data_IF_793859065427
#
_entry.id   IF_793859065427
#
_cell.length_a   1.000
_cell.length_b   1.000
_cell.length_c   1.000
_cell.angle_alpha   90.00
_cell.angle_beta   90.00
_cell.angle_gamma   90.00
#
_symmetry.space_group_name_H-M   'P 1'
#
loop_
_entity.id
_entity.type
_entity.pdbx_description
1 polymer ?
#
# COMPACT_ATOMS: atom_id res chain seq x y z
N UNK A 1 -38.32 1.91 -30.82
CA UNK A 1 -37.43 0.70 -30.51
C UNK A 1 -36.00 1.10 -30.12
N UNK A 2 -35.77 1.88 -29.66
CA UNK A 2 -34.57 2.80 -29.11
C UNK A 2 -34.73 3.18 -27.60
N UNK A 3 -35.36 3.03 -27.19
CA UNK A 3 -35.54 3.78 -25.73
C UNK A 3 -35.50 2.67 -24.22
N UNK A 4 -35.71 1.46 -24.65
CA UNK A 4 -35.47 0.28 -23.60
C UNK A 4 -33.49 0.35 -23.51
N UNK A 5 -33.04 -0.14 -24.22
CA UNK A 5 -32.05 0.10 -24.02
C UNK A 5 -30.89 0.90 -23.47
N UNK A 6 -31.34 2.42 -23.54
CA UNK A 6 -30.59 3.19 -22.58
C UNK A 6 -30.74 3.05 -20.60
N UNK A 7 -32.00 2.76 -20.60
CA UNK A 7 -32.53 2.20 -19.29
C UNK A 7 -31.59 1.43 -18.26
N UNK A 8 -31.77 0.16 -19.45
CA UNK A 8 -30.88 -1.08 -18.33
C UNK A 8 -29.44 -0.90 -18.36
N UNK A 9 -29.10 -0.26 -19.44
CA UNK A 9 -27.16 -0.03 -19.40
C UNK A 9 -26.86 0.66 -18.19
N UNK A 10 -27.41 1.64 -18.10
CA UNK A 10 -27.41 2.99 -16.76
C UNK A 10 -27.68 2.51 -15.36
N UNK A 11 -29.06 1.21 -15.66
CA UNK A 11 -28.91 0.52 -14.10
C UNK A 11 -27.44 -0.40 -14.08
N UNK A 12 -27.54 -1.33 -15.27
CA UNK A 12 -26.20 -2.09 -15.08
C UNK A 12 -25.07 -1.23 -14.14
N UNK A 13 -24.69 -0.09 -15.01
CA UNK A 13 -23.74 0.71 -14.70
C UNK A 13 -23.75 0.91 -13.22
N UNK A 14 -24.82 1.89 -12.69
CA UNK A 14 -25.08 1.92 -11.80
C UNK A 14 -24.79 0.95 -10.30
N UNK A 15 -25.06 -0.04 -10.54
CA UNK A 15 -24.99 -1.32 -9.69
C UNK A 15 -24.26 -2.06 -9.90
N UNK A 16 -22.96 -2.06 -10.90
CA UNK A 16 -21.41 -2.48 -11.39
C UNK A 16 -20.99 -1.45 -10.47
N UNK A 17 -21.02 0.14 -10.19
CA UNK A 17 -20.50 1.03 -9.13
C UNK A 17 -20.72 1.19 -7.90
N UNK A 18 -21.87 0.47 -7.78
CA UNK A 18 -22.35 0.80 -5.84
C UNK A 18 -21.83 -0.45 -5.77
N UNK A 19 -21.77 -1.81 -6.11
CA UNK A 19 -21.00 -3.02 -5.42
C UNK A 19 -19.19 -2.37 -5.83
N UNK A 20 -18.77 -2.07 -6.90
CA UNK A 20 -17.67 -1.57 -6.68
C UNK A 20 -16.90 -0.86 -5.92
N UNK A 21 -17.50 0.44 -5.67
CA UNK A 21 -17.46 1.44 -4.57
C UNK A 21 -17.83 0.57 -3.39
N UNK A 22 -18.47 -0.55 -2.79
CA UNK A 22 -18.93 -0.64 -1.71
C UNK A 22 -17.70 -1.35 -0.94
N UNK A 23 -17.16 -0.31 -0.30
CA UNK A 23 -16.53 -1.21 1.43
C UNK A 23 -17.16 -1.49 2.30
N UNK A 24 -16.40 -2.83 2.82
CA UNK A 24 -16.60 -2.83 3.79
C UNK A 24 -16.22 -2.38 5.14
N UNK A 25 -17.18 -2.04 5.65
CA UNK A 25 -16.45 -1.32 7.03
C UNK A 25 -15.37 -1.39 7.82
N UNK A 26 -14.32 -1.63 8.16
CA UNK A 26 -13.34 -2.25 8.91
C UNK A 26 -13.09 -2.09 10.40
N UNK A 27 -13.26 -3.60 11.23
CA UNK A 27 -13.25 -3.47 12.23
C UNK A 27 -11.98 -2.76 12.72
N UNK A 28 -11.83 -2.15 14.33
CA UNK A 28 -11.80 -1.66 14.94
C UNK A 28 -10.24 -2.15 15.07
N UNK A 29 -10.43 -3.59 15.46
CA UNK A 29 -9.15 -4.65 15.36
C UNK A 29 -8.37 -4.73 14.83
N UNK A 30 -8.68 -4.44 13.25
CA UNK A 30 -7.84 -4.51 12.00
C UNK A 30 -7.17 -3.78 12.44
N UNK A 31 -7.24 -2.39 12.68
CA UNK A 31 -6.02 -0.81 12.46
C UNK A 31 -4.97 -1.56 13.98
N UNK A 32 -5.29 -1.82 15.17
CA UNK A 32 -4.73 -2.21 16.03
C UNK A 32 -3.76 -2.98 15.72
N UNK A 33 -3.97 -4.46 14.91
CA UNK A 33 -3.69 -5.23 14.23
C UNK A 33 -2.37 -4.67 13.56
N UNK A 34 -2.47 -4.03 12.79
CA UNK A 34 -1.97 -2.92 11.88
C UNK A 34 -0.55 -2.09 12.43
N UNK A 35 -1.25 -1.27 13.15
CA UNK A 35 0.20 -0.57 14.78
C UNK A 35 0.82 -1.81 15.40
N UNK A 36 0.02 -2.75 15.39
CA UNK A 36 0.69 -3.69 16.34
C UNK A 36 2.28 -4.35 15.36
N UNK A 37 1.63 -4.43 14.34
CA UNK A 37 2.75 -5.42 13.18
C UNK A 37 3.49 -4.28 12.79
N UNK A 38 2.82 -2.94 12.62
CA UNK A 38 4.35 -1.45 11.76
C UNK A 38 5.22 -1.52 13.06
N UNK A 39 4.88 -1.72 13.90
CA UNK A 39 5.74 -1.62 15.07
C UNK A 39 7.06 -2.59 14.92
N UNK A 40 6.47 -3.88 15.53
CA UNK A 40 7.29 -5.00 14.91
C UNK A 40 8.30 -4.58 13.97
N UNK A 41 7.67 -4.36 12.85
CA UNK A 41 8.50 -4.09 11.65
C UNK A 41 9.39 -3.21 11.88
N UNK A 42 9.21 -1.98 12.28
CA UNK A 42 10.05 -0.78 12.84
C UNK A 42 10.91 -1.48 13.33
N UNK A 43 10.63 -2.12 14.59
CA UNK A 43 12.09 -2.68 15.63
C UNK A 43 12.92 -3.47 14.74
N UNK A 44 12.16 -4.42 13.67
CA UNK A 44 13.20 -5.47 12.98
C UNK A 44 13.81 -4.42 12.04
N UNK A 45 13.49 -3.29 11.22
CA UNK A 45 14.48 -3.14 9.85
C UNK A 45 15.42 -2.41 11.01
N UNK A 46 15.03 -1.54 11.73
CA UNK A 46 16.06 -0.46 13.24
C UNK A 46 17.05 -1.55 13.75
N UNK A 47 16.61 -3.05 13.77
CA UNK A 47 17.90 -3.66 14.50
C UNK A 47 18.61 -4.54 13.46
N UNK A 48 18.06 -4.76 12.24
CA UNK A 48 19.06 -5.80 11.25
C UNK A 48 19.53 -5.89 10.95
N UNK A 49 20.74 -4.97 10.98
CA UNK A 49 21.68 -4.50 10.59
C UNK A 49 23.04 -5.03 12.24
N UNK A 50 22.11 -5.18 13.68
CA UNK A 50 22.84 -5.41 14.53
C UNK A 50 22.69 -7.15 14.89
N UNK A 51 21.65 -7.30 14.15
CA UNK A 51 21.78 -8.58 13.66
C UNK A 51 22.82 -9.43 13.15
N UNK A 52 23.59 -9.20 12.44
CA UNK A 52 25.00 -9.06 11.53
C UNK A 52 24.72 -10.40 10.98
N UNK A 53 23.32 -10.33 9.97
CA UNK A 53 23.37 -11.12 8.84
C UNK A 53 24.18 -11.30 8.04
N UNK A 54 24.65 -12.16 7.17
CA UNK A 54 25.47 -12.80 6.03
C UNK A 54 24.90 -11.83 5.25
N UNK A 55 23.75 -11.94 4.72
CA UNK A 55 23.16 -11.76 3.80
C UNK A 55 22.44 -10.41 3.36
N UNK A 56 22.97 -9.37 4.29
CA UNK A 56 22.46 -7.95 4.72
C UNK A 56 23.79 -7.03 4.56
N UNK A 57 23.96 -5.84 3.26
CA UNK A 57 24.72 -5.30 3.34
C UNK A 57 24.84 -4.23 4.15
N UNK A 58 26.19 -3.96 4.41
CA UNK A 58 26.24 -2.17 5.18
C UNK A 58 25.28 -0.79 4.66
N UNK A 59 24.93 -1.16 3.28
CA UNK A 59 24.52 -0.03 2.33
C UNK A 59 22.37 -0.28 2.93
N UNK A 60 21.86 -1.49 3.66
CA UNK A 60 20.46 -1.68 4.45
C UNK A 60 20.99 0.35 4.89
N UNK A 61 22.03 0.82 5.11
CA UNK A 61 21.60 1.94 6.35
C UNK A 61 21.33 3.27 5.09
N UNK A 62 21.50 2.91 4.02
CA UNK A 62 21.22 4.21 3.00
C UNK A 62 19.84 4.42 2.89
N UNK A 63 18.85 3.25 3.03
CA UNK A 63 17.32 2.81 3.12
C UNK A 63 16.61 3.03 4.23
N UNK A 64 17.48 3.27 5.66
CA UNK A 64 16.50 2.88 6.63
C UNK A 64 15.75 4.20 6.63
N UNK A 65 16.02 5.35 6.40
CA UNK A 65 15.23 6.10 6.70
C UNK A 65 13.84 6.28 5.77
N UNK A 66 13.56 5.73 4.41
CA UNK A 66 12.60 5.58 3.93
C UNK A 66 12.03 4.54 4.49
N UNK A 67 12.18 3.32 5.16
CA UNK A 67 11.58 2.46 5.70
C UNK A 67 11.20 2.84 7.22
N UNK A 68 11.62 3.88 7.61
CA UNK A 68 10.85 4.51 8.91
C UNK A 68 10.17 5.66 8.29
N UNK A 69 9.81 6.24 7.71
CA UNK A 69 8.91 7.14 7.46
C UNK A 69 7.52 6.66 6.63
N UNK A 70 8.13 5.33 5.57
CA UNK A 70 6.72 4.62 5.52
C UNK A 70 6.61 3.88 7.06
N UNK A 71 6.66 3.03 7.57
CA UNK A 71 6.24 2.46 8.72
C UNK A 71 5.53 3.46 9.63
N UNK A 72 6.94 4.82 10.07
CA UNK A 72 5.90 5.79 10.90
C UNK A 72 4.58 6.17 10.50
N UNK A 73 4.48 6.51 9.32
CA UNK A 73 3.25 7.17 8.27
C UNK A 73 2.37 5.94 8.44
N UNK A 74 2.40 4.96 8.43
CA UNK A 74 1.40 3.68 8.72
C UNK A 74 0.84 3.52 9.47
N UNK A 75 1.61 4.06 10.59
CA UNK A 75 1.17 3.83 12.38
C UNK A 75 0.10 5.07 12.51
N UNK A 76 0.59 6.02 11.87
CA UNK A 76 0.02 7.38 12.28
C UNK A 76 -1.54 7.28 11.26
N UNK A 77 -1.46 7.17 10.26
CA UNK A 77 -2.43 7.01 9.58
C UNK A 77 -3.65 5.60 10.08
N UNK A 78 -3.45 4.57 10.26
CA UNK A 78 -4.07 3.73 11.29
C UNK A 78 -4.59 4.12 12.67
N UNK A 79 -3.70 5.00 13.64
CA UNK A 79 -4.21 5.66 14.71
C UNK A 79 -5.47 6.33 14.06
N UNK A 80 -5.18 7.56 13.15
CA UNK A 80 -5.82 8.63 12.52
C UNK A 80 -7.74 7.07 12.15
N UNK A 81 -7.70 6.47 12.10
CA UNK A 81 -8.51 5.80 11.22
C UNK A 81 -9.48 4.90 12.51
N UNK A 82 -8.16 5.27 13.93
CA UNK A 82 -9.44 4.43 14.73
C UNK A 82 -10.31 5.32 15.15
N UNK A 83 -9.85 7.02 14.78
CA UNK A 83 -9.94 7.97 15.31
C UNK A 83 -11.06 8.55 15.19
N UNK A 84 -11.27 8.45 13.69
CA UNK A 84 -11.93 9.64 12.63
C UNK A 84 -11.80 8.98 11.30
N UNK A 85 -12.89 8.34 11.16
CA UNK A 85 -13.62 7.68 10.09
C UNK A 85 -14.40 8.35 8.63
N UNK A 86 -14.07 9.73 8.20
CA UNK A 86 -14.99 10.29 6.97
C UNK A 86 -14.02 9.02 5.96
N UNK A 87 -15.29 8.77 4.82
CA UNK A 87 -14.95 7.72 3.57
C UNK A 87 -13.76 8.62 2.81
N UNK A 88 -13.82 10.01 2.27
CA UNK A 88 -12.84 10.54 1.79
C UNK A 88 -11.21 11.08 2.29
N UNK A 89 -11.33 10.74 3.77
CA UNK A 89 -9.96 11.11 4.45
C UNK A 89 -9.00 9.66 3.97
N UNK A 90 -9.87 8.91 4.50
CA UNK A 90 -9.09 7.49 4.01
C UNK A 90 -8.86 7.12 2.40
N UNK A 91 -9.54 7.66 1.85
CA UNK A 91 -8.91 7.57 0.29
C UNK A 91 -7.35 8.09 0.15
N UNK A 92 -7.18 9.48 0.75
CA UNK A 92 -6.46 10.30 0.32
C UNK A 92 -5.15 9.63 1.44
N UNK A 93 -5.23 8.97 2.29
CA UNK A 93 -4.20 8.30 3.60
C UNK A 93 -3.57 6.97 2.38
N UNK A 94 -5.04 6.40 2.44
CA UNK A 94 -4.68 5.03 1.17
C UNK A 94 -3.06 5.55 -0.07
N UNK A 95 -3.89 6.50 -0.59
CA UNK A 95 -2.62 6.93 -1.79
C UNK A 95 -1.14 7.42 -1.20
N UNK A 96 -1.44 8.37 0.27
CA UNK A 96 0.02 9.06 0.25
C UNK A 96 1.06 7.29 0.91
N UNK A 97 -0.01 6.27 1.60
CA UNK A 97 0.72 4.97 2.22
C UNK A 97 1.14 4.10 0.85
N UNK A 98 0.35 4.32 -0.21
CA UNK A 98 0.99 3.31 -1.23
C UNK A 98 1.91 3.84 -2.05
N UNK A 99 1.95 5.37 -2.36
CA UNK A 99 3.47 6.11 -2.91
C UNK A 99 4.50 5.73 -2.02
N UNK A 100 4.45 5.76 -0.80
CA UNK A 100 5.72 5.36 0.64
C UNK A 100 6.63 4.28 0.66
N UNK A 101 5.02 3.10 -0.22
CA UNK A 101 5.67 1.98 -0.14
C UNK A 101 6.30 1.59 -0.98
N UNK A 102 5.52 2.26 -2.54
CA UNK A 102 6.59 2.10 -3.45
C UNK A 102 7.55 2.55 -3.51
N UNK A 103 8.05 3.77 -2.60
CA UNK A 103 9.08 4.61 -2.50
C UNK A 103 10.23 3.62 -1.83
N UNK A 104 9.49 2.76 -0.98
CA UNK A 104 10.55 1.89 -0.44
C UNK A 104 11.14 0.41 -1.06
N UNK A 105 9.99 0.41 -1.78
CA UNK A 105 10.18 -0.97 -3.07
C UNK A 105 11.45 -0.52 -4.04
N UNK A 106 11.27 0.74 -4.23
CA UNK A 106 11.93 1.43 -5.15
C UNK A 106 13.38 1.41 -4.77
N UNK A 107 14.14 2.22 -3.37
CA UNK A 107 14.64 2.35 -3.01
C UNK A 107 15.50 1.08 -2.21
N UNK A 108 14.63 0.17 -2.10
CA UNK A 108 15.38 -1.34 -1.73
C UNK A 108 15.48 -1.85 -3.58
N UNK A 109 14.74 -1.93 -4.26
CA UNK A 109 15.29 -2.11 -5.77
C UNK A 109 16.71 -1.59 -6.28
N UNK A 110 16.89 -0.39 -5.67
CA UNK A 110 17.85 0.57 -6.13
C UNK A 110 19.26 0.72 -5.38
N UNK A 111 19.15 0.22 -4.34
CA UNK A 111 20.14 0.32 -3.80
C UNK A 111 20.74 -1.65 -3.24
N UNK A 112 19.76 -2.08 -3.52
CA UNK A 112 19.83 -3.65 -3.24
C UNK A 112 21.01 -4.13 -2.25
N UNK A 113 20.68 -3.92 -0.86
CA UNK A 113 21.46 -4.25 -0.31
C UNK A 113 21.75 -5.24 0.44
N UNK A 114 21.34 -6.55 -0.32
CA UNK A 114 21.13 -7.82 -0.02
C UNK A 114 22.37 -8.70 -0.78
N UNK A 115 23.49 -9.41 -0.11
CA UNK A 115 24.36 -10.45 -0.19
C UNK A 115 24.19 -11.40 -0.81
N UNK A 116 23.59 -12.16 -1.52
CA UNK A 116 22.65 -13.57 -1.62
C UNK A 116 24.24 -14.49 -2.17
N UNK A 117 24.95 -15.86 -1.87
CA UNK A 117 25.80 -16.18 -2.85
C UNK A 117 25.14 -16.64 -4.29
N UNK A 118 23.98 -16.96 -3.92
CA UNK A 118 23.20 -17.92 -5.19
C UNK A 118 22.68 -16.32 -5.84
N UNK A 119 22.84 -16.69 -7.06
CA UNK A 119 22.43 -16.01 -8.25
C UNK A 119 21.22 -15.95 -8.39
N UNK A 120 20.48 -17.19 -8.81
CA UNK A 120 18.80 -17.23 -8.63
C UNK A 120 18.09 -16.79 -7.57
N UNK A 121 18.73 -16.71 -6.06
CA UNK A 121 17.74 -16.08 -4.96
C UNK A 121 18.04 -14.50 -5.51
N UNK A 122 19.39 -14.19 -6.08
CA UNK A 122 19.02 -12.71 -5.91
C UNK A 122 18.25 -12.13 -7.22
N UNK A 123 18.01 -12.60 -8.59
CA UNK A 123 17.20 -12.10 -9.62
C UNK A 123 15.97 -12.65 -8.93
N UNK A 124 15.46 -13.92 -8.28
CA UNK A 124 14.53 -13.93 -7.62
C UNK A 124 13.38 -13.23 -7.07
N UNK A 125 14.45 -11.74 -6.08
CA UNK A 125 13.94 -11.22 -5.28
C UNK A 125 14.02 -9.61 -5.69
N UNK A 126 14.85 -9.43 -7.24
CA UNK A 126 14.71 -8.13 -8.00
C UNK A 126 13.42 -8.62 -8.31
N UNK A 127 12.99 -9.96 -9.28
CA UNK A 127 11.70 -9.89 -10.06
C UNK A 127 11.09 -9.26 -9.00
N UNK A 128 10.43 -9.84 -7.90
CA UNK A 128 9.55 -9.95 -7.03
C UNK A 128 9.70 -8.62 -6.74
N UNK A 129 10.67 -7.93 -6.18
CA UNK A 129 10.53 -6.26 -6.09
C UNK A 129 10.09 -5.49 -7.36
N UNK A 130 10.52 -6.31 -8.68
CA UNK A 130 9.27 -5.56 -9.86
C UNK A 130 8.18 -5.98 -9.70
N UNK A 131 7.46 -6.98 -9.71
CA UNK A 131 6.30 -7.39 -9.27
C UNK A 131 5.33 -6.59 -8.36
N UNK A 132 6.04 -6.58 -7.10
CA UNK A 132 5.62 -5.36 -5.86
C UNK A 132 5.32 -4.05 -6.58
N UNK A 133 6.22 -3.92 -7.12
CA UNK A 133 6.03 -2.28 -7.58
C UNK A 133 5.32 -1.79 -8.65
N UNK A 134 4.95 -3.07 -9.19
CA UNK A 134 3.66 -3.00 -10.68
C UNK A 134 2.64 -3.30 -9.67
N UNK A 135 2.37 -4.26 -9.22
CA UNK A 135 1.19 -4.23 -8.00
C UNK A 135 0.98 -2.83 -7.48
N UNK A 136 1.69 -2.07 -6.67
CA UNK A 136 1.28 -1.19 -5.92
C UNK A 136 1.04 -0.19 -6.87
N UNK A 137 1.07 0.19 -8.23
CA UNK A 137 0.90 0.87 -9.08
C UNK A 137 -0.25 0.46 -9.47
N UNK A 138 -0.86 -0.68 -9.99
CA UNK A 138 -2.12 -0.96 -10.22
C UNK A 138 -3.22 -0.70 -8.76
N UNK A 139 -2.44 -0.80 -7.84
CA UNK A 139 -3.71 -0.89 -6.52
C UNK A 139 -3.86 0.89 -6.03
N UNK A 140 -2.61 1.60 -6.44
CA UNK A 140 -2.80 2.83 -6.46
C UNK A 140 -3.46 3.60 -7.34
N UNK A 141 -3.39 2.83 -8.56
CA UNK A 141 -4.37 3.35 -10.04
C UNK A 141 -6.39 3.21 -9.61
N UNK A 142 -6.39 1.83 -8.94
CA UNK A 142 -7.58 1.40 -8.86
C UNK A 142 -8.08 2.47 -7.33
N UNK A 143 -7.38 2.84 -6.19
CA UNK A 143 -7.71 3.56 -5.21
C UNK A 143 -7.79 5.59 -5.58
N UNK A 144 -7.19 5.39 -6.77
CA UNK A 144 -7.45 6.93 -7.10
C UNK A 144 -8.36 7.19 -7.72
N UNK A 145 -9.02 6.15 -8.61
CA UNK A 145 -10.48 5.99 -9.51
C UNK A 145 -11.83 6.21 -8.83
N UNK A 146 -11.43 5.16 -7.39
CA UNK A 146 -12.45 4.54 -6.58
C UNK A 146 -12.52 6.19 -5.97
N UNK A 147 -11.43 6.99 -5.53
CA UNK A 147 -11.73 8.17 -5.27
C UNK A 147 -12.53 9.52 -5.66
N UNK A 148 -12.09 9.39 -7.18
CA UNK A 148 -12.51 10.40 -7.79
C UNK A 148 -13.85 9.96 -8.02
N UNK A 149 -14.13 8.97 -8.29
CA UNK A 149 -15.77 8.58 -8.60
C UNK A 149 -16.64 8.64 -7.11
N UNK A 150 -16.27 8.41 -6.19
CA UNK A 150 -16.63 8.65 -4.67
C UNK A 150 -16.89 10.29 -4.95
N UNK A 151 -16.38 11.25 -4.96
CA UNK A 151 -16.26 12.73 -5.31
C UNK A 151 -17.55 13.10 -6.00
N UNK A 152 -17.19 12.60 -7.12
CA UNK A 152 -18.33 12.71 -8.14
C UNK A 152 -19.60 12.64 -7.62
N UNK A 153 -20.11 11.26 -7.53
CA UNK A 153 -21.00 10.70 -6.89
C UNK A 153 -21.66 11.31 -5.80
N UNK A 154 -20.93 11.68 -4.57
CA UNK A 154 -21.36 12.67 -3.79
C UNK A 154 -22.21 14.38 -3.89
N UNK A 155 -23.71 13.82 -3.78
CA UNK A 155 -24.46 15.23 -3.96
C UNK A 155 -24.31 16.27 -3.28
#
# INVERSE_FOLDING_TARGET
MKETVNGEDKENVKDFLKNFLKEKEPKTSEFIVAIIANIIILYIVNNLLSWNLSFIAPSFQDILWIFNISIAATIIGNIIFLIYHPSWFRSIIRIILNILGFLVAYYLYTVFPFTFSNNLVTLSLEFALIVVMVVMIIVTIVEMVKFILRIIRSP
#
